data_IF_314916253561
#
_entry.id   IF_314916253561
#
_cell.length_a   1.000
_cell.length_b   1.000
_cell.length_c   1.000
_cell.angle_alpha   90.00
_cell.angle_beta   90.00
_cell.angle_gamma   90.00
#
_symmetry.space_group_name_H-M   'P 1'
#
loop_
_entity.id
_entity.type
_entity.pdbx_description
1 polymer ?
#
# COMPACT_ATOMS: atom_id res chain seq x y z
N UNK A 1 -14.70 29.49 -0.80
CA UNK A 1 -14.40 27.97 -0.57
C UNK A 1 -13.70 27.00 -1.24
N UNK A 2 -12.32 26.90 -1.11
CA UNK A 2 -11.44 25.86 -2.11
C UNK A 2 -12.28 24.93 -2.86
N UNK A 3 -11.91 23.92 -3.45
CA UNK A 3 -12.84 23.04 -3.87
C UNK A 3 -11.56 22.32 -4.73
N UNK A 4 -11.89 20.68 -4.00
CA UNK A 4 -10.62 20.02 -3.28
C UNK A 4 -11.55 18.52 -4.23
N UNK A 5 -11.04 17.83 -5.46
CA UNK A 5 -11.06 16.87 -6.01
C UNK A 5 -10.07 15.77 -5.72
N UNK A 6 -10.72 14.49 -4.91
CA UNK A 6 -9.44 13.41 -4.67
C UNK A 6 -10.30 12.57 -5.68
N UNK A 7 -9.06 11.66 -6.35
CA UNK A 7 -9.42 10.33 -7.25
C UNK A 7 -8.57 9.50 -6.81
N UNK A 8 -8.85 7.68 -6.43
CA UNK A 8 -8.74 6.76 -6.64
C UNK A 8 -8.98 5.76 -7.08
N UNK A 9 -8.09 4.73 -7.26
CA UNK A 9 -9.40 3.50 -7.98
C UNK A 9 -9.61 2.16 -6.88
N UNK A 10 -10.31 1.80 -7.40
CA UNK A 10 -10.36 0.52 -6.32
C UNK A 10 -9.82 -1.32 -6.89
N UNK A 11 -8.51 -0.80 -7.27
CA UNK A 11 -7.72 -2.10 -7.56
C UNK A 11 -6.43 -2.17 -5.93
N UNK A 12 -7.08 -2.81 -5.30
CA UNK A 12 -6.71 -3.23 -3.73
C UNK A 12 -6.62 -2.13 -2.65
N UNK A 13 -6.64 -2.01 -1.71
CA UNK A 13 -7.33 -0.98 -1.11
C UNK A 13 -6.31 -0.04 -0.53
N UNK A 14 -5.43 0.00 -0.93
CA UNK A 14 -4.05 0.79 -0.76
C UNK A 14 -4.59 2.35 -1.52
N UNK A 15 -4.85 2.79 -2.86
CA UNK A 15 -5.02 3.75 -3.25
C UNK A 15 -6.52 4.56 -2.70
N UNK A 16 -7.36 3.83 -2.24
CA UNK A 16 -8.47 4.67 -1.15
C UNK A 16 -7.83 4.94 -0.15
N UNK A 17 -7.20 3.98 0.57
CA UNK A 17 -6.29 4.37 2.41
C UNK A 17 -5.95 5.89 1.90
N UNK A 18 -4.96 6.26 1.07
CA UNK A 18 -3.75 7.07 0.80
C UNK A 18 -5.07 8.58 0.63
N UNK A 19 -5.96 8.39 -0.65
CA UNK A 19 -7.02 9.06 -0.71
C UNK A 19 -7.71 9.42 0.87
N UNK A 20 -8.17 8.66 1.61
CA UNK A 20 -8.64 8.89 2.31
C UNK A 20 -8.26 9.04 3.41
N UNK A 21 -6.73 9.03 3.52
CA UNK A 21 -6.09 9.45 4.66
C UNK A 21 -5.48 11.21 4.53
N UNK A 22 -5.53 11.82 3.16
CA UNK A 22 -5.32 13.16 2.63
C UNK A 22 -6.99 13.58 3.03
N UNK A 23 -8.23 13.04 2.42
CA UNK A 23 -9.32 13.50 2.93
C UNK A 23 -9.57 14.19 4.56
N UNK A 24 -9.54 12.93 5.50
CA UNK A 24 -9.76 13.02 6.57
C UNK A 24 -8.58 14.05 7.18
N UNK A 25 -7.36 13.96 6.84
CA UNK A 25 -6.84 15.41 7.36
C UNK A 25 -7.08 17.00 7.16
N UNK A 26 -7.92 16.70 5.61
CA UNK A 26 -8.06 18.28 5.02
C UNK A 26 -9.59 18.82 6.24
N UNK A 27 -10.12 17.62 6.13
CA UNK A 27 -11.31 18.03 6.65
C UNK A 27 -11.40 18.01 8.36
N UNK A 28 -10.17 17.48 9.49
CA UNK A 28 -9.91 17.60 10.33
C UNK A 28 -9.28 19.05 10.34
N UNK A 29 -8.74 19.55 9.69
CA UNK A 29 -7.43 20.70 10.00
C UNK A 29 -7.66 21.80 9.16
N UNK A 30 -8.40 22.07 8.16
CA UNK A 30 -9.08 22.69 7.03
C UNK A 30 -10.95 22.93 7.13
N UNK A 31 -11.08 24.55 7.37
CA UNK A 31 -12.66 25.04 7.53
C UNK A 31 -13.24 25.17 6.29
N UNK A 32 -12.68 25.80 5.44
CA UNK A 32 -13.11 26.44 4.14
C UNK A 32 -12.95 25.81 2.53
N UNK A 33 -12.89 24.12 2.75
CA UNK A 33 -12.16 23.20 1.73
C UNK A 33 -13.71 22.13 1.45
N UNK A 34 -14.16 22.63 0.52
CA UNK A 34 -15.14 21.52 0.22
C UNK A 34 -14.60 20.18 -0.93
N UNK A 35 -14.65 18.97 -0.65
CA UNK A 35 -13.86 18.17 -0.83
C UNK A 35 -14.47 17.11 -1.36
N UNK A 36 -14.67 16.38 -2.52
CA UNK A 36 -15.29 15.35 -3.44
C UNK A 36 -13.83 13.77 -2.89
N UNK A 37 -14.73 12.87 -3.20
CA UNK A 37 -13.16 11.63 -2.90
C UNK A 37 -14.48 10.46 -3.93
N UNK A 38 -13.87 10.24 -5.01
CA UNK A 38 -14.14 9.71 -6.41
C UNK A 38 -13.38 8.41 -6.45
N UNK A 39 -14.04 7.19 -6.95
CA UNK A 39 -13.52 6.39 -7.24
C UNK A 39 -13.70 6.38 -8.91
N UNK A 40 -12.65 6.77 -9.70
CA UNK A 40 -12.26 7.71 -11.13
C UNK A 40 -12.80 6.12 -12.26
N UNK A 41 -12.25 5.37 -11.49
CA UNK A 41 -12.58 3.96 -12.94
C UNK A 41 -14.31 3.27 -12.52
N UNK A 42 -14.53 3.82 -11.10
CA UNK A 42 -16.05 3.17 -11.35
C UNK A 42 -17.10 4.23 -12.01
N UNK A 43 -16.32 5.42 -11.70
CA UNK A 43 -17.03 7.08 -12.30
C UNK A 43 -17.08 6.76 -14.11
N UNK A 44 -16.13 6.61 -14.34
CA UNK A 44 -15.68 6.47 -15.60
C UNK A 44 -16.83 5.34 -16.48
N UNK A 45 -16.76 4.33 -15.98
CA UNK A 45 -17.96 3.04 -16.38
C UNK A 45 -17.14 2.10 -15.58
N UNK A 46 -18.58 1.77 -14.99
CA UNK A 46 -18.97 0.77 -14.28
C UNK A 46 -18.90 -0.88 -14.53
N UNK A 47 -19.08 -0.86 -16.08
CA UNK A 47 -18.80 -1.81 -16.83
C UNK A 47 -17.29 -2.44 -16.70
N UNK A 48 -16.45 -1.44 -16.80
CA UNK A 48 -15.07 -1.69 -17.19
C UNK A 48 -14.55 -1.73 -16.04
N UNK A 49 -14.68 -1.13 -15.05
CA UNK A 49 -14.08 -0.99 -13.77
C UNK A 49 -14.12 -2.49 -13.20
N UNK A 50 -15.23 -3.16 -13.32
CA UNK A 50 -16.04 -4.74 -13.02
C UNK A 50 -14.91 -5.53 -13.93
N UNK A 51 -14.96 -5.51 -14.79
CA UNK A 51 -13.75 -6.06 -16.09
C UNK A 51 -12.58 -6.26 -15.28
N UNK A 52 -12.46 -5.03 -15.54
CA UNK A 52 -10.14 -4.72 -15.49
C UNK A 52 -10.01 -5.38 -14.18
N UNK A 53 -11.17 -4.80 -12.98
CA UNK A 53 -10.94 -5.36 -11.59
C UNK A 53 -11.05 -6.55 -11.35
N UNK A 54 -11.90 -7.40 -11.88
CA UNK A 54 -11.93 -9.33 -12.29
C UNK A 54 -10.50 -9.75 -13.12
N UNK A 55 -10.36 -9.28 -14.17
CA UNK A 55 -9.38 -9.42 -15.23
C UNK A 55 -8.02 -9.33 -13.81
N UNK A 56 -7.62 -8.51 -13.80
CA UNK A 56 -6.44 -7.31 -12.31
C UNK A 56 -6.44 -9.54 -11.39
N UNK A 57 -7.32 -9.05 -10.96
CA UNK A 57 -7.34 -10.40 -9.85
C UNK A 57 -6.95 -11.61 -10.37
N UNK A 58 -7.97 -11.89 -11.22
CA UNK A 58 -7.54 -13.26 -11.74
C UNK A 58 -6.41 -13.92 -12.73
N UNK A 59 -5.90 -12.96 -13.14
CA UNK A 59 -4.47 -12.60 -14.00
C UNK A 59 -3.14 -12.57 -12.96
N UNK A 60 -3.07 -11.92 -12.03
CA UNK A 60 -2.50 -12.05 -10.51
C UNK A 60 -2.28 -13.58 -10.12
N UNK A 61 -3.96 -13.51 -9.81
CA UNK A 61 -3.65 -15.13 -9.31
C UNK A 61 -3.81 -16.40 -9.90
N UNK A 62 -4.43 -16.55 -11.74
CA UNK A 62 -4.01 -17.82 -11.88
C UNK A 62 -2.47 -17.75 -13.00
N UNK A 63 -2.07 -16.69 -12.90
CA UNK A 63 -0.77 -16.45 -13.93
C UNK A 63 -0.12 -15.27 -13.54
N UNK A 64 0.93 -15.16 -12.30
CA UNK A 64 1.13 -14.34 -11.53
C UNK A 64 2.80 -13.96 -12.08
N UNK A 65 3.33 -14.84 -13.05
CA UNK A 65 4.73 -14.82 -13.98
C UNK A 65 3.96 -14.15 -15.29
N UNK A 66 3.29 -14.17 -15.91
CA UNK A 66 2.76 -13.31 -17.01
C UNK A 66 2.29 -11.89 -16.67
N UNK A 67 1.59 -12.26 -15.37
CA UNK A 67 1.38 -10.59 -14.66
C UNK A 67 2.72 -9.55 -14.76
N UNK A 68 3.61 -10.50 -14.33
CA UNK A 68 5.05 -9.31 -14.00
C UNK A 68 5.65 -9.11 -15.58
N UNK A 69 5.30 -10.52 -16.15
CA UNK A 69 5.84 -9.49 -17.96
C UNK A 69 5.07 -8.63 -18.22
N UNK A 70 4.06 -8.65 -18.10
CA UNK A 70 2.65 -7.39 -18.60
C UNK A 70 3.30 -6.38 -17.91
N UNK A 71 3.77 -6.29 -16.58
CA UNK A 71 3.95 -5.59 -15.80
C UNK A 71 5.22 -4.55 -16.24
N UNK A 72 6.01 -5.77 -16.72
CA UNK A 72 7.54 -4.79 -17.49
C UNK A 72 7.05 -4.47 -18.46
N UNK A 73 6.34 -5.14 -19.87
CA UNK A 73 5.90 -4.42 -20.73
C UNK A 73 5.29 -3.43 -21.04
N UNK A 74 4.39 -3.53 -19.86
CA UNK A 74 3.59 -2.07 -19.90
C UNK A 74 4.45 -0.60 -19.27
N UNK A 75 5.25 -0.86 -18.86
CA UNK A 75 6.36 0.28 -18.57
C UNK A 75 6.67 1.30 -20.04
N UNK A 76 7.22 -0.19 -21.24
CA UNK A 76 7.45 0.26 -22.39
C UNK A 76 6.80 -0.60 -23.45
N UNK A 77 6.54 0.30 -24.50
CA UNK A 77 6.15 0.11 -26.14
C UNK A 77 4.35 -0.47 -26.12
N UNK A 78 4.00 -0.78 -27.14
CA UNK A 78 2.73 -1.12 -27.49
C UNK A 78 1.40 -0.85 -26.87
N UNK A 79 1.96 -1.56 -25.43
CA UNK A 79 0.97 -1.78 -23.97
C UNK A 79 0.50 -0.39 -23.55
N UNK A 80 1.90 0.06 -23.58
CA UNK A 80 1.72 1.73 -22.41
C UNK A 80 0.80 2.26 -23.61
N UNK A 81 1.07 2.61 -25.12
CA UNK A 81 -0.05 3.35 -25.78
C UNK A 81 -0.76 3.14 -26.02
N UNK A 82 -1.61 1.96 -25.83
CA UNK A 82 -3.26 1.31 -25.85
C UNK A 82 -3.34 2.10 -24.49
N UNK A 83 -3.06 2.13 -23.07
CA UNK A 83 -3.68 2.35 -21.78
C UNK A 83 -3.88 3.73 -22.43
N UNK A 84 -2.32 4.52 -22.44
CA UNK A 84 -2.72 5.81 -23.15
C UNK A 84 -3.62 6.38 -23.88
N UNK A 85 -4.20 5.97 -24.84
CA UNK A 85 -5.13 5.76 -25.53
C UNK A 85 -6.81 5.75 -25.24
N UNK A 86 -7.01 4.40 -24.23
CA UNK A 86 -8.10 4.61 -23.60
C UNK A 86 -8.27 5.68 -22.52
N UNK A 87 -6.77 5.82 -21.88
CA UNK A 87 -7.18 6.94 -20.74
C UNK A 87 -7.84 8.85 -21.10
N UNK A 88 -7.02 8.91 -22.61
CA UNK A 88 -7.61 10.09 -23.60
C UNK A 88 -9.27 9.93 -24.14
N UNK A 89 -9.55 8.56 -24.15
CA UNK A 89 -11.00 8.03 -24.57
C UNK A 89 -11.95 8.67 -23.04
N UNK A 90 -11.33 8.00 -21.84
CA UNK A 90 -11.99 8.06 -20.48
C UNK A 90 -12.37 9.23 -20.18
N UNK A 91 -10.92 9.91 -20.58
CA UNK A 91 -11.11 11.53 -19.61
C UNK A 91 -11.73 12.38 -19.95
N UNK A 92 -12.89 12.05 -21.67
CA UNK A 92 -13.64 12.80 -22.15
C UNK A 92 -14.69 12.76 -20.85
N UNK A 93 -15.25 11.62 -20.23
CA UNK A 93 -16.42 11.12 -19.24
C UNK A 93 -15.98 11.78 -17.93
N UNK A 94 -14.64 11.92 -17.24
CA UNK A 94 -14.49 12.90 -16.64
C UNK A 94 -14.62 14.22 -16.74
N UNK A 95 -14.75 14.87 -17.96
CA UNK A 95 -14.94 16.23 -17.83
C UNK A 95 -16.37 16.74 -17.61
N UNK A 96 -16.69 16.30 -17.98
CA UNK A 96 -18.47 16.75 -17.23
C UNK A 96 -18.45 17.18 -15.54
N UNK A 97 -17.72 16.01 -15.04
CA UNK A 97 -17.69 16.12 -13.01
C UNK A 97 -16.94 17.19 -13.32
N UNK A 98 -15.78 17.05 -13.61
CA UNK A 98 -14.46 18.61 -13.34
C UNK A 98 -15.82 19.50 -13.46
N UNK A 99 -16.39 19.75 -14.68
CA UNK A 99 -16.81 21.29 -15.35
C UNK A 99 -17.79 21.69 -14.18
N UNK A 100 -18.76 20.43 -13.59
CA UNK A 100 -19.77 20.45 -12.48
C UNK A 100 -19.20 20.68 -11.02
N UNK A 101 -18.28 20.44 -10.87
CA UNK A 101 -17.56 20.65 -9.13
C UNK A 101 -16.43 21.91 -9.88
N UNK A 102 -16.04 21.85 -10.65
CA UNK A 102 -15.10 22.59 -10.81
C UNK A 102 -14.20 23.11 -9.56
N UNK A 103 -13.04 22.27 -9.46
CA UNK A 103 -11.98 22.01 -8.45
C UNK A 103 -10.95 22.71 -8.76
N UNK A 104 -10.24 23.87 -7.59
CA UNK A 104 -8.92 24.04 -7.60
C UNK A 104 -7.64 23.21 -8.25
N UNK A 105 -8.11 22.60 -6.95
CA UNK A 105 -6.93 21.07 -6.62
C UNK A 105 -7.82 19.75 -7.09
N UNK A 106 -6.95 18.91 -7.98
CA UNK A 106 -7.29 17.60 -8.37
C UNK A 106 -6.16 16.97 -7.65
N UNK A 107 -6.31 15.96 -6.83
CA UNK A 107 -5.11 14.95 -6.05
C UNK A 107 -5.62 13.65 -6.43
N UNK A 108 -4.83 13.30 -6.58
CA UNK A 108 -4.57 11.63 -7.37
C UNK A 108 -3.43 10.62 -6.70
N UNK A 109 -4.44 9.71 -5.82
CA UNK A 109 -3.36 8.43 -5.75
C UNK A 109 -3.41 7.03 -6.65
N UNK A 110 -4.14 7.33 -7.56
CA UNK A 110 -3.72 6.22 -8.59
C UNK A 110 -3.69 6.88 -10.60
N UNK A 111 -2.29 6.32 -11.25
CA UNK A 111 -2.16 6.70 -12.45
C UNK A 111 -3.64 6.93 -13.38
N UNK A 112 -4.00 6.42 -13.45
CA UNK A 112 -5.06 6.55 -14.40
C UNK A 112 -5.97 8.35 -14.24
N UNK A 113 -6.41 8.54 -12.84
CA UNK A 113 -6.97 9.56 -12.65
C UNK A 113 -5.81 10.86 -13.30
N UNK A 114 -4.31 10.59 -12.89
CA UNK A 114 -3.67 11.83 -13.23
C UNK A 114 -3.54 11.86 -14.14
N UNK A 115 -3.07 11.02 -15.31
CA UNK A 115 -3.25 10.76 -16.60
C UNK A 115 -4.12 11.33 -17.51
N UNK A 116 -5.77 10.81 -17.08
CA UNK A 116 -6.77 11.50 -17.48
C UNK A 116 -6.94 13.19 -17.46
N UNK A 117 -6.62 13.78 -15.83
CA UNK A 117 -7.00 15.12 -15.82
C UNK A 117 -5.60 15.85 -16.31
N UNK A 118 -4.29 15.31 -16.74
CA UNK A 118 -3.37 15.89 -17.31
C UNK A 118 -3.65 15.94 -18.97
N UNK A 119 -4.04 14.91 -19.55
CA UNK A 119 -4.97 14.65 -20.79
C UNK A 119 -5.68 16.20 -21.39
N UNK A 120 -6.93 16.42 -20.14
CA UNK A 120 -7.95 17.19 -20.09
C UNK A 120 -7.02 18.85 -20.21
N UNK A 121 -6.00 18.90 -19.25
CA UNK A 121 -5.03 20.10 -18.59
C UNK A 121 -4.47 20.12 -20.25
N UNK A 122 -4.03 19.58 -21.10
CA UNK A 122 -3.06 19.65 -21.91
C UNK A 122 -4.21 19.88 -23.58
N UNK A 123 -5.57 19.41 -22.83
CA UNK A 123 -6.70 20.02 -24.33
C UNK A 123 -7.53 21.35 -24.11
N UNK A 124 -6.47 22.18 -23.08
CA UNK A 124 -7.44 23.51 -22.33
C UNK A 124 -8.45 23.57 -21.59
N UNK A 125 -9.44 22.24 -21.18
CA UNK A 125 -10.46 21.66 -21.06
C UNK A 125 -10.26 21.96 -19.35
N UNK A 126 -8.92 21.85 -18.96
CA UNK A 126 -8.84 21.93 -17.22
C UNK A 126 -7.67 23.14 -16.73
N UNK A 127 -8.43 23.95 -15.76
CA UNK A 127 -7.39 24.91 -15.18
C UNK A 127 -6.92 24.55 -14.04
N UNK A 128 -7.22 23.39 -13.45
CA UNK A 128 -6.86 23.20 -12.25
C UNK A 128 -5.73 22.77 -11.78
N UNK A 129 -4.83 22.64 -10.79
CA UNK A 129 -3.47 22.00 -10.61
C UNK A 129 -4.02 20.65 -9.97
N UNK A 130 -2.76 19.66 -10.61
CA UNK A 130 -3.16 18.35 -10.47
C UNK A 130 -1.81 17.63 -9.52
N UNK A 131 -2.00 17.17 -8.90
CA UNK A 131 -1.27 16.87 -7.67
C UNK A 131 -1.31 15.23 -7.61
N UNK A 132 0.00 14.40 -8.15
CA UNK A 132 0.29 12.82 -7.84
C UNK A 132 0.29 12.14 -7.17
N UNK A 133 0.20 11.52 -6.19
CA UNK A 133 0.29 10.89 -5.21
C UNK A 133 1.01 9.13 -5.62
N UNK A 134 2.21 8.52 -5.23
CA UNK A 134 2.42 7.46 -5.90
C UNK A 134 2.42 6.56 -4.57
N UNK A 135 1.64 5.68 -4.70
CA UNK A 135 1.48 4.70 -3.35
C UNK A 135 2.45 3.65 -3.15
N UNK A 136 3.63 3.46 -4.25
CA UNK A 136 4.75 2.58 -3.89
C UNK A 136 6.21 2.99 -3.78
N UNK A 137 7.04 2.22 -3.63
CA UNK A 137 8.53 2.23 -3.49
C UNK A 137 9.08 2.59 -4.32
N UNK A 138 8.71 2.28 -5.74
CA UNK A 138 9.40 2.57 -7.26
C UNK A 138 8.19 2.93 -7.82
N UNK A 139 8.92 3.81 -9.00
CA UNK A 139 8.02 4.34 -9.79
C UNK A 139 7.91 3.52 -11.12
N UNK A 140 7.05 3.82 -12.26
CA UNK A 140 6.25 3.34 -13.08
C UNK A 140 5.79 4.07 -14.11
N UNK A 141 6.10 4.01 -15.31
CA UNK A 141 6.15 4.45 -16.77
C UNK A 141 4.84 5.17 -16.46
N UNK A 142 3.34 4.88 -16.31
CA UNK A 142 2.32 5.08 -16.29
C UNK A 142 2.05 6.53 -15.31
N UNK A 143 2.71 7.10 -14.02
CA UNK A 143 2.75 7.87 -13.37
C UNK A 143 3.50 9.21 -14.23
N UNK A 144 3.95 8.83 -15.30
CA UNK A 144 5.01 9.83 -16.17
C UNK A 144 3.83 10.64 -17.10
N UNK A 145 3.05 9.81 -17.54
CA UNK A 145 2.28 9.81 -19.09
C UNK A 145 1.88 11.42 -18.68
N UNK A 146 1.83 12.47 -19.65
CA UNK A 146 1.48 13.80 -19.96
C UNK A 146 1.95 14.21 -18.50
N UNK A 147 3.33 14.13 -18.11
CA UNK A 147 4.35 14.72 -16.96
C UNK A 147 4.32 16.34 -16.66
N UNK A 148 4.35 16.45 -18.08
CA UNK A 148 4.44 18.55 -17.99
C UNK A 148 3.10 18.93 -17.88
N UNK A 149 1.61 18.41 -17.45
CA UNK A 149 0.70 18.96 -16.99
C UNK A 149 0.62 18.39 -15.54
N UNK A 150 1.11 17.94 -15.01
CA UNK A 150 1.08 17.77 -13.76
C UNK A 150 1.93 18.73 -12.92
N UNK A 151 1.25 19.32 -12.10
CA UNK A 151 1.85 20.20 -10.84
C UNK A 151 2.63 19.76 -9.85
N UNK A 152 2.53 18.89 -9.41
CA UNK A 152 3.20 17.92 -7.86
C UNK A 152 3.46 16.60 -7.92
N UNK A 153 4.16 16.51 -7.64
CA UNK A 153 4.57 14.69 -7.45
C UNK A 153 5.10 14.58 -5.83
N UNK A 154 4.40 13.63 -5.43
CA UNK A 154 4.65 12.88 -4.00
C UNK A 154 5.45 12.00 -3.95
N UNK A 155 6.16 11.73 -3.60
CA UNK A 155 6.85 10.11 -3.68
C UNK A 155 7.47 9.33 -2.14
N UNK A 156 7.58 8.28 -2.31
CA UNK A 156 7.37 7.77 -0.56
C UNK A 156 9.05 8.20 0.10
N UNK A 157 10.14 8.14 -0.85
CA UNK A 157 11.64 8.19 -0.19
C UNK A 157 12.53 9.42 -1.90
N UNK A 158 13.31 9.97 -1.13
CA UNK A 158 14.64 10.38 -1.77
C UNK A 158 14.87 9.71 -2.66
N UNK A 159 15.44 8.76 -3.21
CA UNK A 159 15.90 7.83 -3.97
C UNK A 159 14.62 7.67 -5.52
N UNK A 160 13.06 7.87 -4.69
CA UNK A 160 12.57 7.77 -5.96
C UNK A 160 12.31 9.09 -6.23
N UNK A 161 12.65 10.07 -5.53
CA UNK A 161 12.78 11.66 -6.17
C UNK A 161 13.97 11.44 -7.37
N UNK A 162 14.70 11.40 -6.79
CA UNK A 162 15.66 11.32 -7.94
C UNK A 162 15.34 10.45 -9.16
N UNK A 163 14.81 9.18 -9.42
CA UNK A 163 14.42 8.44 -10.71
C UNK A 163 13.41 9.70 -11.01
N UNK A 164 12.44 9.88 -10.70
CA UNK A 164 11.82 10.96 -11.30
C UNK A 164 12.29 12.03 -12.12
N UNK A 165 13.80 12.68 -11.28
CA UNK A 165 14.41 13.86 -12.02
C UNK A 165 15.07 13.39 -13.23
N UNK A 166 16.17 11.89 -13.21
CA UNK A 166 16.27 10.96 -14.17
C UNK A 166 15.15 10.35 -15.44
N UNK A 167 14.01 10.42 -15.15
CA UNK A 167 13.08 10.74 -16.00
C UNK A 167 12.50 11.77 -16.63
N UNK A 168 13.09 13.02 -16.59
CA UNK A 168 12.56 14.49 -16.69
C UNK A 168 12.07 15.41 -16.09
N UNK A 169 11.21 14.59 -14.94
CA UNK A 169 10.35 15.75 -14.09
C UNK A 169 10.82 17.28 -12.98
N UNK A 170 10.92 18.02 -13.57
CA UNK A 170 11.71 19.20 -12.67
C UNK A 170 11.54 18.88 -11.53
N UNK A 171 12.61 19.11 -10.20
CA UNK A 171 13.19 19.10 -9.19
C UNK A 171 11.93 19.79 -8.32
N UNK A 172 11.95 20.62 -8.83
CA UNK A 172 10.58 21.91 -7.88
C UNK A 172 9.08 21.07 -8.13
N UNK A 173 9.12 20.24 -8.55
CA UNK A 173 7.62 19.46 -9.01
C UNK A 173 7.61 18.27 -8.07
N UNK A 174 8.49 17.50 -7.49
CA UNK A 174 8.82 16.49 -6.74
C UNK A 174 9.37 17.01 -5.24
N UNK A 175 8.06 15.87 -4.59
CA UNK A 175 8.24 15.94 -2.87
C UNK A 175 8.71 14.69 -2.11
N UNK A 176 9.41 14.36 -1.71
CA UNK A 176 9.73 12.64 -1.21
C UNK A 176 9.07 13.04 0.22
N UNK A 177 7.86 12.96 0.80
CA UNK A 177 6.81 13.19 1.61
C UNK A 177 6.60 11.74 2.18
N UNK A 178 6.43 11.20 1.54
CA UNK A 178 5.86 9.60 1.50
C UNK A 178 4.62 9.96 1.81
N UNK A 179 4.01 7.82 1.40
CA UNK A 179 2.93 7.41 0.99
C UNK A 179 1.73 8.06 2.28
N UNK A 180 0.86 8.31 1.95
CA UNK A 180 -0.30 9.32 2.92
C UNK A 180 -0.42 7.89 3.70
N UNK A 181 -0.43 8.58 5.17
CA UNK A 181 -0.69 7.63 6.67
C UNK A 181 -2.36 7.85 7.17
N UNK A 182 -3.27 7.04 7.52
CA UNK A 182 -3.73 7.50 8.54
C UNK A 182 -3.24 8.02 10.05
N UNK A 183 -4.10 8.67 10.47
CA UNK A 183 -3.37 9.47 11.93
C UNK A 183 -3.42 8.44 13.28
N UNK A 184 -4.56 7.44 12.84
CA UNK A 184 -4.51 6.27 13.18
C UNK A 184 -2.83 5.15 14.08
N UNK A 185 -2.42 5.69 12.58
CA UNK A 185 -0.75 4.92 13.04
C UNK A 185 0.14 5.98 14.10
N UNK A 186 -0.48 7.26 14.21
CA UNK A 186 0.53 8.04 15.21
C UNK A 186 0.09 8.24 16.57
N UNK A 187 -0.89 7.84 16.50
CA UNK A 187 -2.01 7.17 17.92
C UNK A 187 -0.77 6.78 19.32
N UNK A 188 -0.99 7.46 20.16
CA UNK A 188 -0.69 6.50 21.48
C UNK A 188 -1.60 5.07 21.82
N UNK A 189 -1.49 4.17 22.33
CA UNK A 189 -2.26 2.90 22.19
C UNK A 189 -1.67 2.22 23.56
N UNK A 190 -2.72 2.29 25.00
CA UNK A 190 -2.73 0.83 25.95
C UNK A 190 -2.04 0.18 25.26
N UNK A 191 -0.82 -0.76 25.10
CA UNK A 191 -0.52 -2.27 25.33
C UNK A 191 -1.69 -3.03 25.76
N UNK A 192 -0.88 -2.77 27.45
CA UNK A 192 -2.03 -3.32 28.33
C UNK A 192 -3.25 -4.00 27.67
N UNK A 193 -4.41 -3.37 27.58
CA UNK A 193 -6.03 -2.87 27.35
C UNK A 193 -5.39 -3.80 25.91
N UNK A 194 -5.20 -3.34 25.07
CA UNK A 194 -4.79 -4.14 24.08
C UNK A 194 -4.43 -5.84 24.05
N UNK A 195 -3.67 -6.01 24.40
CA UNK A 195 -3.34 -7.78 25.00
C UNK A 195 -4.13 -8.22 25.58
N UNK A 196 -4.92 -7.45 26.44
CA UNK A 196 -6.41 -7.77 26.97
C UNK A 196 -7.42 -8.17 25.79
N UNK A 197 -7.74 -7.15 25.13
CA UNK A 197 -9.05 -6.97 24.46
C UNK A 197 -8.63 -8.71 23.09
N UNK A 198 -7.64 -8.37 22.96
CA UNK A 198 -7.46 -9.70 22.20
C UNK A 198 -7.12 -11.27 22.75
N UNK A 199 -6.75 -11.42 24.26
CA UNK A 199 -6.32 -12.30 24.53
C UNK A 199 -4.81 -12.88 24.32
N UNK A 200 -4.09 -12.00 24.11
CA UNK A 200 -2.65 -12.07 24.44
C UNK A 200 -1.90 -12.01 25.48
N UNK A 201 -0.60 -12.65 25.21
CA UNK A 201 0.18 -13.16 26.54
C UNK A 201 1.39 -11.61 26.25
N UNK A 202 1.26 -10.75 27.60
CA UNK A 202 2.25 -10.01 28.04
C UNK A 202 3.72 -10.06 27.65
N UNK A 203 3.61 -11.73 28.03
CA UNK A 203 5.43 -12.34 28.16
C UNK A 203 6.06 -12.78 26.33
N UNK A 204 5.00 -12.50 25.70
CA UNK A 204 5.29 -13.73 24.47
C UNK A 204 5.39 -12.21 23.35
N UNK A 205 6.31 -12.37 22.31
CA UNK A 205 6.67 -11.58 21.38
C UNK A 205 4.97 -11.83 20.23
N UNK A 206 4.83 -10.90 19.79
CA UNK A 206 3.78 -11.03 18.55
C UNK A 206 4.16 -9.83 17.76
N UNK A 207 3.72 -11.66 16.96
CA UNK A 207 3.99 -11.49 15.26
C UNK A 207 2.68 -11.06 14.52
N UNK A 208 2.38 -10.27 13.75
CA UNK A 208 1.06 -9.77 12.86
C UNK A 208 1.29 -10.52 11.79
N UNK A 209 0.50 -11.57 11.29
CA UNK A 209 0.64 -11.99 10.35
C UNK A 209 -0.99 -11.74 9.28
N UNK A 210 -0.23 -11.34 8.03
CA UNK A 210 -1.26 -11.03 6.88
C UNK A 210 -1.50 -11.97 5.89
N UNK A 211 -2.27 -12.85 6.12
CA UNK A 211 -2.49 -14.01 5.21
C UNK A 211 -2.65 -14.00 3.47
N UNK A 212 -2.40 -12.45 3.23
CA UNK A 212 -2.60 -11.51 1.98
C UNK A 212 -4.51 -11.73 1.77
N UNK A 213 -4.16 -10.34 0.52
CA UNK A 213 -5.49 -9.51 0.09
C UNK A 213 -6.31 -10.71 -0.33
N UNK A 214 -7.78 -10.06 -0.79
CA UNK A 214 -9.21 -10.54 -1.26
C UNK A 214 -8.94 -11.37 -2.30
N UNK A 215 -7.63 -11.44 -3.04
CA UNK A 215 -7.43 -12.54 -3.74
C UNK A 215 -6.50 -14.29 -3.67
N UNK A 216 -6.14 -13.93 -2.74
CA UNK A 216 -5.89 -15.00 -2.04
C UNK A 216 -4.36 -16.14 -3.01
N UNK A 217 -3.80 -14.87 -3.23
CA UNK A 217 -2.57 -15.13 -4.08
C UNK A 217 -1.45 -15.92 -3.14
N UNK A 218 -0.88 -17.15 -3.67
CA UNK A 218 0.15 -17.77 -3.14
C UNK A 218 -0.48 -18.48 -1.96
N UNK A 219 -1.42 -18.60 -1.60
CA UNK A 219 -2.26 -19.35 -0.40
C UNK A 219 -0.99 -20.81 0.05
N UNK A 220 -0.66 -21.62 -0.98
CA UNK A 220 -0.11 -22.65 -0.76
C UNK A 220 1.62 -22.05 0.14
N UNK A 221 1.98 -21.26 -0.27
CA UNK A 221 3.34 -20.78 0.08
C UNK A 221 3.00 -19.86 1.54
N UNK A 222 2.07 -19.15 1.69
CA UNK A 222 1.48 -18.37 2.62
C UNK A 222 1.02 -19.47 3.99
N UNK A 223 0.84 -20.41 3.84
CA UNK A 223 0.53 -21.25 4.31
C UNK A 223 1.55 -22.47 5.31
N UNK A 224 2.02 -22.56 4.32
CA UNK A 224 3.93 -23.26 5.26
C UNK A 224 4.46 -22.19 5.82
N UNK A 225 4.66 -20.51 5.05
CA UNK A 225 5.57 -20.10 5.60
C UNK A 225 4.88 -19.81 7.22
N UNK A 226 3.39 -19.76 7.37
CA UNK A 226 2.29 -19.25 8.46
C UNK A 226 2.71 -20.87 9.62
N UNK A 227 3.16 -21.77 8.68
CA UNK A 227 3.33 -22.95 9.72
C UNK A 227 4.32 -23.05 10.53
N UNK A 228 5.39 -22.20 9.54
CA UNK A 228 6.93 -22.61 10.11
C UNK A 228 7.14 -21.19 11.45
N UNK A 229 6.07 -20.16 11.53
CA UNK A 229 6.32 -19.65 12.34
C UNK A 229 5.25 -19.84 13.72
N UNK A 230 4.60 -21.31 13.77
CA UNK A 230 3.39 -21.71 14.36
C UNK A 230 4.80 -22.39 15.30
N UNK A 231 5.35 -22.97 14.49
CA UNK A 231 6.16 -24.03 14.81
C UNK A 231 7.84 -23.65 15.57
N UNK A 232 8.39 -22.77 15.02
CA UNK A 232 9.44 -22.05 15.20
C UNK A 232 10.09 -21.55 16.63
N UNK A 233 8.84 -21.37 17.59
CA UNK A 233 9.60 -20.38 18.92
C UNK A 233 8.35 -20.75 19.83
N UNK A 234 8.50 -21.56 21.00
CA UNK A 234 7.44 -21.47 22.14
C UNK A 234 7.19 -20.24 22.63
N UNK A 235 7.89 -18.80 22.32
CA UNK A 235 7.66 -17.37 22.72
C UNK A 235 7.31 -16.38 22.24
N UNK A 236 6.63 -17.13 21.19
CA UNK A 236 5.69 -16.43 20.22
C UNK A 236 4.30 -16.50 20.28
N UNK A 237 3.67 -15.53 19.95
CA UNK A 237 2.15 -15.51 19.57
C UNK A 237 1.80 -14.51 18.44
N UNK A 238 0.98 -15.25 17.46
CA UNK A 238 0.23 -14.96 16.25
C UNK A 238 -0.85 -14.30 16.51
N UNK A 239 -0.77 -13.10 15.54
CA UNK A 239 -2.46 -12.60 15.49
C UNK A 239 -2.06 -12.50 14.01
N UNK A 240 -3.16 -13.01 13.02
CA UNK A 240 -3.36 -13.85 11.54
C UNK A 240 -4.35 -12.95 11.25
N UNK A 241 -4.28 -12.16 10.45
CA UNK A 241 -5.07 -11.51 9.33
C UNK A 241 -5.20 -12.14 8.49
N UNK A 242 -6.57 -12.27 7.99
CA UNK A 242 -7.44 -12.91 6.54
C UNK A 242 -8.16 -12.14 6.09
N UNK A 243 -8.39 -10.91 6.46
CA UNK A 243 -9.23 -9.80 5.73
C UNK A 243 -10.49 -10.76 5.59
N UNK A 244 -10.55 -10.16 3.96
CA UNK A 244 -12.67 -10.83 3.59
C UNK A 244 -12.34 -12.61 3.21
N UNK A 245 -11.12 -12.94 3.12
CA UNK A 245 -10.80 -13.94 2.29
C UNK A 245 -11.32 -15.13 3.42
N UNK A 246 -12.37 -15.73 3.58
CA UNK A 246 -13.43 -16.65 4.41
C UNK A 246 -12.31 -18.25 4.37
N UNK A 247 -12.08 -18.26 2.80
CA UNK A 247 -10.93 -19.73 2.44
C UNK A 247 -9.72 -19.64 3.03
N UNK A 248 -9.29 -18.41 3.20
CA UNK A 248 -7.55 -18.25 3.83
C UNK A 248 -8.13 -18.28 5.72
N UNK A 249 -9.07 -17.58 6.37
CA UNK A 249 -9.46 -17.85 7.62
C UNK A 249 -9.79 -19.44 7.78
N UNK A 250 -10.59 -20.15 6.94
CA UNK A 250 -10.88 -21.74 7.30
C UNK A 250 -9.18 -22.49 7.24
N UNK A 251 -8.59 -22.00 6.27
CA UNK A 251 -7.22 -22.51 6.41
C UNK A 251 -6.20 -22.86 7.24
N UNK A 252 -5.95 -21.48 7.83
CA UNK A 252 -5.71 -20.89 8.99
C UNK A 252 -6.27 -21.44 10.52
N UNK A 253 -7.63 -21.72 10.98
CA UNK A 253 -8.47 -22.33 11.82
C UNK A 253 -7.85 -24.02 11.26
N UNK A 254 -8.15 -24.54 10.63
CA UNK A 254 -7.76 -25.72 10.15
C UNK A 254 -6.40 -26.17 11.08
N UNK A 255 -5.26 -25.32 10.27
CA UNK A 255 -4.14 -25.34 10.67
C UNK A 255 -3.34 -25.36 12.27
N UNK A 256 -4.29 -24.24 12.28
CA UNK A 256 -3.99 -24.49 14.06
C UNK A 256 -4.25 -25.16 15.11
N UNK A 257 -5.83 -25.61 14.61
CA UNK A 257 -6.38 -27.13 15.07
C UNK A 257 -5.54 -28.39 14.67
N UNK A 258 -5.06 -28.66 13.95
CA UNK A 258 -4.39 -29.53 13.72
C UNK A 258 -3.10 -30.11 14.56
N UNK A 259 -2.57 -28.47 14.43
CA UNK A 259 -1.27 -28.54 15.64
C UNK A 259 -1.48 -28.17 16.68
N UNK A 260 -2.81 -27.85 17.70
CA UNK A 260 -2.96 -28.17 18.76
C UNK A 260 -2.48 -26.64 19.01
N UNK A 261 -2.55 -25.74 18.82
CA UNK A 261 -1.65 -24.07 18.67
C UNK A 261 -2.65 -23.08 18.72
N UNK A 262 -4.07 -23.27 19.50
CA UNK A 262 -5.10 -22.28 19.53
C UNK A 262 -4.57 -20.93 20.61
N UNK A 263 -4.04 -21.58 21.69
CA UNK A 263 -3.44 -20.97 22.99
C UNK A 263 -2.39 -20.01 22.52
N UNK A 264 -1.98 -20.17 21.39
CA UNK A 264 -0.80 -19.22 20.67
C UNK A 264 -1.00 -18.09 19.25
N UNK A 265 -2.01 -18.64 18.37
CA UNK A 265 -2.44 -18.18 17.41
C UNK A 265 -4.15 -17.55 17.70
N UNK A 266 -4.07 -16.32 17.54
CA UNK A 266 -5.67 -15.76 17.27
C UNK A 266 -5.63 -15.29 15.42
N UNK A 267 -6.83 -15.90 14.80
CA UNK A 267 -7.47 -15.29 13.69
C UNK A 267 -8.16 -14.33 13.90
N UNK A 268 -8.09 -13.34 12.91
CA UNK A 268 -8.89 -12.53 12.95
C UNK A 268 -9.62 -12.29 10.90
N UNK A 269 -11.19 -12.14 10.87
CA UNK A 269 -11.19 -11.25 9.84
C UNK A 269 -10.50 -10.00 9.20
N UNK A 270 -11.38 -9.40 8.46
CA UNK A 270 -10.90 -7.87 8.13
C UNK A 270 -11.30 -7.19 9.57
N UNK A 271 -10.29 -6.82 10.02
CA UNK A 271 -10.69 -5.57 11.54
C UNK A 271 -10.01 -4.21 10.84
N UNK A 272 -10.71 -3.03 11.55
CA UNK A 272 -10.24 -1.76 11.76
C UNK A 272 -9.37 -1.17 12.57
N UNK A 273 -8.58 -2.47 13.39
CA UNK A 273 -7.75 -2.58 14.60
C UNK A 273 -6.44 -2.88 14.16
N UNK A 274 -5.76 -2.92 12.75
CA UNK A 274 -4.43 -2.91 12.71
C UNK A 274 -3.79 -1.94 13.11
N UNK A 275 -3.78 -0.47 13.41
CA UNK A 275 -2.95 0.49 13.84
C UNK A 275 -2.74 0.36 15.53
N UNK A 276 -3.74 -0.75 16.41
CA UNK A 276 -3.60 -0.99 17.78
C UNK A 276 -2.61 -2.25 17.57
N UNK A 277 -3.13 -3.29 16.74
CA UNK A 277 -2.55 -4.54 16.61
C UNK A 277 -1.06 -4.18 16.16
N UNK A 278 -1.04 -3.07 15.36
CA UNK A 278 0.78 -2.77 15.15
C UNK A 278 1.23 -2.34 16.51
N UNK A 279 0.82 -1.64 16.98
CA UNK A 279 1.43 -0.78 17.59
C UNK A 279 2.34 -1.69 19.39
N UNK A 280 1.29 -2.94 19.26
CA UNK A 280 2.13 -3.89 20.21
C UNK A 280 2.99 -5.21 19.75
N UNK A 281 3.18 -4.97 18.14
CA UNK A 281 3.62 -5.86 17.38
C UNK A 281 5.11 -6.15 17.70
N UNK A 282 5.71 -7.10 17.59
CA UNK A 282 7.16 -7.13 17.74
C UNK A 282 7.77 -7.22 15.83
N UNK A 283 6.61 -8.06 15.06
CA UNK A 283 7.28 -8.04 13.71
C UNK A 283 6.16 -8.42 12.54
N UNK A 284 5.81 -7.88 11.53
CA UNK A 284 4.95 -8.17 10.62
C UNK A 284 5.15 -9.08 9.72
N UNK A 285 4.06 -9.72 8.87
CA UNK A 285 4.69 -10.88 8.19
C UNK A 285 3.45 -10.56 7.11
N UNK A 286 3.94 -9.68 5.72
CA UNK A 286 3.00 -9.95 4.97
C UNK A 286 3.90 -9.61 3.58
N UNK A 287 2.87 -9.29 2.63
CA UNK A 287 3.44 -8.59 1.16
C UNK A 287 3.88 -7.77 1.00
N UNK A 288 4.44 -7.01 0.37
CA UNK A 288 5.01 -5.71 0.74
C UNK A 288 4.54 -4.39 -0.36
N UNK A 289 3.16 -4.51 -0.53
CA UNK A 289 1.94 -3.78 -0.66
C UNK A 289 2.35 -1.94 -0.23
N UNK A 290 2.18 -0.67 -0.80
CA UNK A 290 2.45 0.34 -0.48
C UNK A 290 2.16 0.62 0.77
N UNK A 291 0.77 0.60 0.93
CA UNK A 291 0.77 0.97 2.20
C UNK A 291 0.82 0.47 3.33
N UNK A 292 0.89 -0.87 3.55
CA UNK A 292 0.88 -1.95 4.51
C UNK A 292 2.89 -1.72 4.82
N UNK A 293 3.12 -1.67 3.60
CA UNK A 293 5.03 -0.99 3.95
C UNK A 293 5.19 -0.42 4.82
N UNK A 294 4.00 1.22 4.28
CA UNK A 294 4.31 2.19 4.89
C UNK A 294 4.02 2.36 6.32
N UNK A 295 2.47 1.60 6.65
CA UNK A 295 2.18 1.29 8.30
C UNK A 295 3.14 0.83 9.01
N UNK A 296 3.50 -0.65 8.31
CA UNK A 296 4.40 -1.43 9.48
C UNK A 296 5.77 -0.73 9.25
N UNK A 297 6.63 0.28 8.77
CA UNK A 297 7.91 1.33 9.01
C UNK A 297 7.21 2.62 9.95
N UNK A 298 6.06 3.09 9.62
CA UNK A 298 5.47 4.15 10.72
C UNK A 298 5.15 3.69 12.56
N UNK A 299 5.04 2.30 12.50
CA UNK A 299 5.25 1.51 13.60
C UNK A 299 6.27 1.12 13.61
N UNK A 300 7.25 1.28 13.38
CA UNK A 300 9.02 0.79 13.86
C UNK A 300 8.76 -1.07 13.84
N UNK A 301 8.14 -1.30 12.80
CA UNK A 301 8.32 -2.96 13.07
C UNK A 301 8.94 -3.46 11.85
N UNK A 302 9.95 -4.34 12.01
CA UNK A 302 10.59 -5.08 11.04
C UNK A 302 9.64 -6.05 10.52
N UNK A 303 9.85 -6.06 9.23
CA UNK A 303 9.14 -7.13 8.13
C UNK A 303 9.44 -8.59 7.19
N UNK A 304 8.84 -9.03 7.54
CA UNK A 304 9.05 -10.41 6.80
C UNK A 304 8.00 -10.53 5.93
N UNK A 305 8.71 -10.54 4.44
CA UNK A 305 8.22 -10.10 3.08
C UNK A 305 7.85 -11.58 2.22
N UNK A 306 6.72 -11.60 2.35
CA UNK A 306 5.86 -13.20 1.33
C UNK A 306 5.43 -12.86 0.46
N UNK A 307 5.73 -13.86 -0.67
CA UNK A 307 5.23 -13.71 -1.70
C UNK A 307 4.68 -12.23 -2.09
N UNK A 308 5.24 -11.66 -2.51
CA UNK A 308 5.25 -10.64 -3.71
C UNK A 308 4.81 -10.67 -4.62
N UNK A 309 3.75 -10.04 -5.34
CA UNK A 309 3.26 -9.60 -6.81
C UNK A 309 4.69 -9.27 -7.34
N UNK A 310 4.39 -10.43 -8.59
CA UNK A 310 5.84 -10.03 -9.62
C UNK A 310 5.85 -8.16 -10.33
N UNK A 311 6.85 -7.85 -10.24
CA UNK A 311 6.90 -6.58 -10.77
C UNK A 311 6.87 -5.43 -9.28
N UNK A 312 5.93 -4.99 -9.45
CA UNK A 312 5.79 -3.56 -7.98
C UNK A 312 6.09 -4.12 -7.17
N UNK A 313 5.39 -5.30 -6.51
CA UNK A 313 6.04 -5.45 -4.85
C UNK A 313 6.74 -6.43 -4.85
N UNK A 314 7.52 -6.66 -5.79
CA UNK A 314 9.24 -6.88 -6.10
C UNK A 314 10.21 -6.00 -5.60
N UNK A 315 9.69 -4.89 -6.48
CA UNK A 315 10.52 -3.23 -6.16
C UNK A 315 10.48 -3.34 -4.82
N UNK A 316 9.25 -3.16 -4.30
CA UNK A 316 8.98 -2.81 -2.81
C UNK A 316 9.87 -3.65 -1.74
N UNK A 317 9.74 -5.12 -1.82
CA UNK A 317 10.04 -5.79 -1.39
C UNK A 317 12.04 -5.55 -0.99
N UNK A 318 12.51 -5.50 -2.67
CA UNK A 318 14.13 -4.54 -3.25
C UNK A 318 14.49 -3.59 -2.00
N UNK A 319 13.67 -2.82 -2.45
CA UNK A 319 13.82 -1.33 -1.22
C UNK A 319 14.01 -1.89 0.19
N UNK A 320 13.09 -2.47 0.70
CA UNK A 320 13.11 -3.21 2.21
C UNK A 320 14.05 -3.82 2.55
N UNK A 321 14.83 -4.65 1.75
CA UNK A 321 16.14 -6.00 1.72
C UNK A 321 16.86 -4.41 2.18
N UNK A 322 17.14 -3.99 0.46
CA UNK A 322 17.85 -2.46 0.72
C UNK A 322 18.59 -2.03 1.83
N UNK A 323 17.43 -1.10 2.71
CA UNK A 323 17.27 -0.65 3.91
C UNK A 323 17.39 -1.47 4.82
N UNK A 324 17.48 -2.70 4.90
CA UNK A 324 17.85 -3.24 6.37
C UNK A 324 16.43 -3.53 7.29
N UNK A 325 15.38 -3.30 6.56
CA UNK A 325 14.24 -3.20 7.27
C UNK A 325 13.73 -4.48 7.38
N UNK A 326 13.59 -4.95 6.22
CA UNK A 326 12.66 -6.06 5.95
C UNK A 326 13.77 -7.49 5.96
N UNK A 327 13.08 -8.89 5.57
CA UNK A 327 13.81 -9.90 5.29
C UNK A 327 12.60 -10.47 4.07
N UNK A 328 12.86 -11.01 3.01
CA UNK A 328 12.35 -11.03 2.06
C UNK A 328 12.42 -13.08 2.18
N UNK A 329 11.51 -13.71 2.28
CA UNK A 329 11.71 -15.24 2.12
C UNK A 329 11.09 -15.23 1.05
N UNK A 330 11.87 -15.88 -0.17
CA UNK A 330 12.22 -16.65 -1.47
C UNK A 330 11.39 -17.58 -1.55
N UNK A 331 11.06 -18.49 -2.57
CA UNK A 331 10.31 -19.74 -2.60
C UNK A 331 11.24 -20.69 -2.16
N UNK A 332 12.54 -20.56 -2.56
CA UNK A 332 13.76 -22.16 -2.47
C UNK A 332 13.82 -22.06 -0.68
N UNK A 333 13.86 -20.80 0.13
CA UNK A 333 14.44 -20.49 1.12
C UNK A 333 13.51 -21.56 2.31
N UNK A 334 15.03 -21.72 3.16
CA UNK A 334 14.55 -22.41 4.29
C UNK A 334 13.94 -21.75 5.57
N UNK A 335 12.51 -21.58 5.72
CA UNK A 335 11.84 -20.63 6.48
C UNK A 335 12.05 -20.81 7.70
N UNK A 336 12.29 -21.89 8.09
CA UNK A 336 12.74 -22.34 9.77
C UNK A 336 14.16 -21.97 9.99
N UNK A 337 14.96 -22.10 9.17
CA UNK A 337 16.31 -21.72 9.68
C UNK A 337 16.25 -19.86 9.55
N UNK A 338 15.36 -19.39 8.47
CA UNK A 338 15.52 -17.61 8.75
C UNK A 338 15.08 -17.17 10.35
N UNK A 339 13.56 -18.01 10.15
CA UNK A 339 13.06 -17.40 11.67
C UNK A 339 13.66 -17.51 12.87
N UNK A 340 14.17 -18.99 12.86
CA UNK A 340 15.40 -19.48 14.14
C UNK A 340 16.54 -18.05 14.09
N UNK A 341 17.40 -17.53 13.25
CA UNK A 341 18.78 -16.89 13.01
C UNK A 341 17.44 -15.50 13.16
N UNK A 342 16.18 -15.50 13.27
CA UNK A 342 15.72 -13.63 13.68
C UNK A 342 15.52 -14.02 14.86
N UNK A 343 14.79 -14.39 15.63
CA UNK A 343 14.37 -14.72 16.56
C UNK A 343 15.68 -15.11 17.51
N UNK A 344 17.00 -15.75 17.14
CA UNK A 344 17.90 -15.90 18.16
C UNK A 344 18.84 -14.68 18.50
N UNK A 345 18.54 -13.66 17.39
CA UNK A 345 19.28 -12.33 17.19
C UNK A 345 18.45 -11.28 17.83
N UNK A 346 17.82 -10.69 19.08
CA UNK A 346 17.63 -9.32 19.47
C UNK A 346 17.96 -8.38 18.76
N UNK A 347 19.31 -8.59 18.65
CA UNK A 347 20.44 -7.03 17.93
C UNK A 347 19.68 -6.78 16.84
N UNK A 348 19.72 -8.07 15.96
CA UNK A 348 19.04 -7.64 14.61
C UNK A 348 17.94 -7.39 14.49
N UNK A 349 17.14 -7.61 15.39
CA UNK A 349 15.45 -7.28 15.21
C UNK A 349 15.31 -5.54 15.79
N UNK A 350 16.32 -5.11 16.58
CA UNK A 350 16.52 -3.83 17.42
C UNK A 350 16.44 -3.22 16.07
N UNK A 351 18.31 -3.50 15.49
CA UNK A 351 18.51 -2.77 14.17
C UNK A 351 17.73 -2.34 13.45
N UNK A 352 16.72 -3.54 12.59
CA UNK A 352 16.06 -3.33 12.15
C UNK A 352 14.37 -2.47 12.60
N UNK A 353 14.05 -2.33 13.76
CA UNK A 353 13.21 -1.31 13.94
C UNK A 353 13.68 -0.36 14.49
N UNK A 354 14.71 0.28 14.48
CA UNK A 354 15.57 1.52 14.44
C UNK A 354 15.59 2.09 13.12
N UNK A 355 15.65 1.39 11.87
CA UNK A 355 16.01 1.57 10.80
C UNK A 355 14.49 1.48 10.09
N UNK A 356 13.76 1.09 10.72
CA UNK A 356 12.71 1.55 9.98
C UNK A 356 12.20 2.45 10.45
N UNK A 357 12.10 3.11 11.72
CA UNK A 357 11.81 4.75 12.53
C UNK A 357 12.57 5.25 11.61
N UNK A 358 13.92 5.36 11.17
CA UNK A 358 14.52 6.49 10.55
C UNK A 358 14.06 6.76 9.44
N UNK A 359 13.97 5.56 8.21
CA UNK A 359 13.07 5.66 6.79
C UNK A 359 11.71 5.82 6.84
N UNK A 360 10.73 5.75 8.12
CA UNK A 360 9.15 6.01 7.90
C UNK A 360 9.01 7.73 7.82
N UNK A 361 8.26 7.66 6.89
CA UNK A 361 7.63 9.40 6.91
C UNK A 361 6.35 9.49 7.52
N UNK A 362 6.21 9.47 8.74
CA UNK A 362 4.62 9.54 9.58
C UNK A 362 4.17 10.63 9.52
N UNK A 363 4.91 12.15 8.73
CA UNK A 363 4.25 13.53 8.65
C UNK A 363 3.76 12.93 7.01
N UNK A 364 3.25 12.16 6.53
CA UNK A 364 3.35 12.10 5.16
C UNK A 364 2.10 12.86 4.38
N UNK A 365 1.01 12.79 5.29
CA UNK A 365 -0.21 12.99 4.77
C UNK A 365 -0.12 14.86 5.18
N UNK A 366 0.27 15.21 6.29
CA UNK A 366 0.24 16.34 7.02
C UNK A 366 1.43 17.39 5.92
N UNK A 367 2.44 16.66 5.36
CA UNK A 367 3.58 17.33 4.54
C UNK A 367 2.77 17.61 3.23
N UNK A 368 2.01 17.00 3.04
CA UNK A 368 1.57 16.70 1.60
C UNK A 368 0.25 17.82 1.58
N UNK A 369 -0.63 17.95 2.58
CA UNK A 369 -1.65 18.57 2.57
C UNK A 369 -1.37 20.29 2.78
N UNK A 370 0.20 20.32 3.79
CA UNK A 370 0.66 21.46 3.93
C UNK A 370 1.32 22.13 2.49
N UNK A 371 2.22 21.42 1.32
CA UNK A 371 2.39 21.81 0.24
C UNK A 371 1.13 22.26 -0.68
N UNK A 372 -0.12 21.73 -0.22
CA UNK A 372 -0.84 21.90 -1.44
C UNK A 372 -1.97 22.83 -1.04
N UNK A 373 -2.03 22.72 0.05
CA UNK A 373 -2.96 24.09 0.72
C UNK A 373 -2.43 25.55 1.34
N UNK A 374 -1.59 25.20 1.73
CA UNK A 374 -0.25 26.48 2.76
C UNK A 374 -0.41 26.10 4.15
#
# INVERSE_FOLDING_TARGET
>A
MKKVMIFYASYGGGHLSAARSIKEYIETNYNDIEIQLIDCMYYVNKLFDKVTTTAYAEMAKKIPQTWGKVYWHAQSGPIAQISTTSNKLLSKKLNKLLQDFNPELIISTHPFASTMCAYLKKQGKLNSKIATVLTDYAPHEQWLVFNEYVDYYFVSHEEMKKQLQEAGIPKQKIYATGIPLSNKFLLKYDKSQILQNFGLSPNKKTVLFFGGGEYGLGKTQTLKIFKSFIECHENIQLVAISGKNQKMKESFENLVNDLGKQDSVKILEYTDKVPQLMSISDLVVTKPGGLTTTESLASGLPIVVINPIPGQEEENAAYLEKNKVAIWIKKRDNVEEILNKLFSNPDKMQEMKIRARLISKKNSTRDICKILLG
#
